data_IF_802835110048
#
_entry.id   IF_802835110048
#
_cell.length_a   1.000
_cell.length_b   1.000
_cell.length_c   1.000
_cell.angle_alpha   90.00
_cell.angle_beta   90.00
_cell.angle_gamma   90.00
#
_symmetry.space_group_name_H-M   'P 1'
#
loop_
_entity.id
_entity.type
_entity.pdbx_description
1 polymer ?
#
# COMPACT_ATOMS: atom_id res chain seq x y z
N UNK A 1 -15.85 2.81 -29.58
CA UNK A 1 -15.57 2.66 -28.42
C UNK A 1 -13.90 2.57 -28.05
N UNK A 2 -13.72 3.69 -27.56
CA UNK A 2 -11.94 3.62 -28.26
C UNK A 2 -11.25 2.62 -27.29
N UNK A 3 -10.46 1.83 -27.89
CA UNK A 3 -9.45 0.27 -27.10
C UNK A 3 -9.06 0.84 -26.25
N UNK A 4 -9.18 2.24 -26.15
CA UNK A 4 -8.09 2.29 -24.91
C UNK A 4 -8.88 2.73 -23.46
N UNK A 5 -10.25 2.76 -23.20
CA UNK A 5 -10.61 3.14 -22.21
C UNK A 5 -11.15 2.12 -21.06
N UNK A 6 -10.81 1.76 -19.83
CA UNK A 6 -11.21 0.56 -19.13
C UNK A 6 -13.14 1.26 -19.05
N UNK A 7 -13.72 -0.17 -19.18
CA UNK A 7 -14.95 -0.17 -19.01
C UNK A 7 -15.40 0.75 -18.12
N UNK A 8 -16.73 1.17 -18.42
CA UNK A 8 -17.06 1.38 -17.38
C UNK A 8 -18.25 0.86 -16.25
N UNK A 9 -18.34 -0.47 -16.41
CA UNK A 9 -18.70 -1.24 -15.58
C UNK A 9 -17.81 -0.90 -14.20
N UNK A 10 -18.32 -1.26 -13.14
CA UNK A 10 -17.87 -0.96 -11.52
C UNK A 10 -16.23 -1.02 -11.06
N UNK A 11 -15.75 -1.12 -12.60
CA UNK A 11 -14.36 -1.47 -12.06
C UNK A 11 -13.76 0.13 -12.32
N UNK A 12 -14.17 0.73 -12.83
CA UNK A 12 -13.64 2.29 -12.48
C UNK A 12 -14.29 2.38 -11.09
N UNK A 13 -15.11 2.58 -10.54
CA UNK A 13 -14.85 3.32 -9.13
C UNK A 13 -14.07 2.74 -7.80
N UNK A 14 -14.09 1.56 -8.43
CA UNK A 14 -12.96 0.39 -7.65
C UNK A 14 -11.71 1.23 -7.67
N UNK A 15 -11.11 1.56 -8.89
CA UNK A 15 -10.04 1.61 -9.46
C UNK A 15 -9.58 3.06 -8.85
N UNK A 16 -10.86 4.03 -8.90
CA UNK A 16 -10.63 5.46 -8.27
C UNK A 16 -10.66 5.35 -6.89
N UNK A 17 -11.37 4.54 -6.48
CA UNK A 17 -10.85 4.47 -4.77
C UNK A 17 -9.60 3.75 -4.81
N UNK A 18 -8.96 2.94 -5.10
CA UNK A 18 -7.29 2.76 -4.62
C UNK A 18 -6.43 3.70 -5.28
N UNK A 19 -6.75 4.45 -6.43
CA UNK A 19 -5.96 5.21 -6.52
C UNK A 19 -5.89 6.78 -5.53
N UNK A 20 -7.21 6.78 -4.83
CA UNK A 20 -7.26 7.51 -3.86
C UNK A 20 -6.59 7.38 -2.46
N UNK A 21 -6.49 5.75 -2.40
CA UNK A 21 -6.05 5.06 -0.83
C UNK A 21 -4.64 5.82 -1.07
N UNK A 22 -3.95 4.64 -2.24
CA UNK A 22 -2.72 5.08 -2.37
C UNK A 22 -1.86 6.77 -2.59
N UNK A 23 -2.94 7.43 -3.23
CA UNK A 23 -2.16 8.87 -3.19
C UNK A 23 -2.13 9.29 -1.82
N UNK A 24 -3.04 9.09 -0.90
CA UNK A 24 -3.34 9.33 0.53
C UNK A 24 -1.83 8.79 1.13
N UNK A 25 -1.90 7.65 0.68
CA UNK A 25 -0.73 6.35 1.90
C UNK A 25 0.57 7.03 1.37
N UNK A 26 0.64 7.71 0.22
CA UNK A 26 2.53 8.31 -0.10
C UNK A 26 1.84 9.97 -0.07
N UNK A 27 1.08 10.27 0.96
CA UNK A 27 0.88 12.19 1.61
C UNK A 27 1.05 12.88 0.51
N UNK A 28 0.78 12.31 -0.73
CA UNK A 28 0.40 13.11 -1.99
C UNK A 28 -0.99 13.94 -1.73
N UNK A 29 -1.15 15.11 -2.36
CA UNK A 29 -2.54 16.11 -2.73
C UNK A 29 -3.00 15.59 -3.54
N UNK A 30 -4.39 16.00 -4.12
CA UNK A 30 -4.78 15.88 -5.72
C UNK A 30 -3.99 16.72 -6.33
N UNK A 31 -3.75 18.04 -5.84
CA UNK A 31 -2.42 19.21 -7.01
C UNK A 31 -1.27 18.57 -7.08
N UNK A 32 -0.75 17.65 -6.21
CA UNK A 32 0.47 17.01 -6.21
C UNK A 32 0.27 15.80 -7.37
N UNK A 33 -0.45 14.86 -7.63
CA UNK A 33 -0.63 13.79 -8.43
C UNK A 33 -1.01 14.55 -9.73
N UNK A 34 -1.69 15.67 -9.74
CA UNK A 34 -2.16 16.30 -10.90
C UNK A 34 -1.32 16.66 -11.30
N UNK A 35 -0.53 17.63 -10.60
CA UNK A 35 1.18 17.95 -11.39
C UNK A 35 1.67 16.96 -11.99
N UNK A 36 2.18 15.98 -11.22
CA UNK A 36 2.96 14.95 -11.93
C UNK A 36 2.67 14.08 -12.80
N UNK A 37 1.58 14.15 -13.51
CA UNK A 37 0.83 13.62 -14.54
C UNK A 37 0.02 14.52 -15.59
N UNK A 38 0.39 15.77 -15.57
CA UNK A 38 0.23 16.61 -16.13
C UNK A 38 -1.06 16.67 -16.39
N UNK A 39 -2.19 16.55 -15.29
CA UNK A 39 -3.48 17.16 -15.30
C UNK A 39 -4.09 17.41 -14.74
N UNK A 40 -5.43 18.15 -14.53
CA UNK A 40 -5.81 18.75 -14.04
C UNK A 40 -6.48 18.22 -12.67
N UNK A 41 -6.42 19.01 -11.35
CA UNK A 41 -6.84 18.57 -10.31
C UNK A 41 -8.33 17.98 -10.24
N UNK A 42 -9.23 19.00 -11.09
CA UNK A 42 -10.30 18.36 -11.32
C UNK A 42 -10.75 16.99 -12.01
N UNK A 43 -9.63 16.48 -12.95
CA UNK A 43 -9.84 15.59 -13.36
C UNK A 43 -9.14 14.21 -12.49
N UNK A 44 -8.22 14.56 -11.51
CA UNK A 44 -8.03 13.67 -10.76
C UNK A 44 -9.29 13.15 -9.65
N UNK A 45 -9.79 14.08 -9.13
CA UNK A 45 -11.08 14.27 -8.33
C UNK A 45 -12.07 13.93 -8.66
N UNK A 46 -12.38 13.82 -9.97
CA UNK A 46 -13.14 13.18 -10.80
C UNK A 46 -12.60 11.35 -11.19
N UNK A 47 -11.81 11.42 -11.36
CA UNK A 47 -11.21 9.45 -11.39
C UNK A 47 -11.27 9.12 -9.88
N UNK A 48 -10.55 9.40 -8.95
CA UNK A 48 -10.80 9.00 -8.07
C UNK A 48 -12.47 9.20 -7.52
N UNK A 49 -13.36 9.36 -7.91
CA UNK A 49 -14.73 9.02 -7.88
C UNK A 49 -15.45 8.33 -8.39
N UNK A 50 -14.58 7.76 -9.64
CA UNK A 50 -15.45 7.03 -11.09
C UNK A 50 -15.81 7.51 -11.46
N UNK A 51 -16.42 9.29 -11.91
CA UNK A 51 -16.51 9.65 -12.27
C UNK A 51 -16.52 10.04 -13.82
N UNK A 52 -15.30 10.16 -13.90
CA UNK A 52 -14.36 10.10 -15.31
C UNK A 52 -13.88 9.33 -15.47
N UNK A 53 -13.41 8.80 -17.24
CA UNK A 53 -13.24 7.84 -17.45
C UNK A 53 -11.40 8.02 -17.34
N UNK A 54 -11.01 6.44 -17.10
CA UNK A 54 -10.11 6.54 -17.13
C UNK A 54 -9.37 5.72 -18.38
N UNK A 55 -8.17 6.35 -18.64
CA UNK A 55 -7.60 6.29 -20.18
C UNK A 55 -6.37 4.95 -19.55
N UNK A 56 -6.27 3.83 -20.16
CA UNK A 56 -4.72 2.95 -19.95
C UNK A 56 -3.59 4.02 -19.75
N UNK A 57 -3.27 4.87 -20.54
CA UNK A 57 -2.11 5.84 -21.00
C UNK A 57 -2.37 6.95 -19.19
N UNK A 58 -3.10 7.29 -18.80
CA UNK A 58 -3.64 7.42 -17.62
C UNK A 58 -2.86 6.97 -16.42
N UNK A 59 -3.64 5.99 -16.33
CA UNK A 59 -3.87 4.68 -15.09
C UNK A 59 -2.23 4.38 -15.39
N UNK A 60 -1.48 4.34 -16.35
CA UNK A 60 -0.21 3.78 -16.34
C UNK A 60 0.87 5.14 -15.25
N UNK A 61 0.47 6.31 -15.90
CA UNK A 61 1.39 7.58 -15.37
C UNK A 61 1.25 7.70 -13.77
N UNK A 62 -0.37 7.73 -13.33
CA UNK A 62 -0.85 7.42 -12.02
C UNK A 62 -0.21 5.88 -11.42
N UNK A 63 0.16 4.72 -11.99
CA UNK A 63 0.73 3.99 -11.13
C UNK A 63 2.07 4.52 -10.79
N UNK A 64 3.08 4.93 -11.89
CA UNK A 64 4.17 5.09 -12.17
C UNK A 64 4.33 6.23 -10.86
N UNK A 65 3.48 7.31 -10.83
CA UNK A 65 3.46 8.56 -9.39
C UNK A 65 3.23 7.79 -8.38
N UNK A 66 2.46 7.06 -8.35
CA UNK A 66 2.13 6.15 -6.97
C UNK A 66 2.87 4.85 -6.48
N UNK A 67 3.99 4.41 -7.56
CA UNK A 67 5.41 3.83 -7.25
C UNK A 67 4.59 2.31 -7.11
N UNK A 68 3.86 1.92 -7.63
CA UNK A 68 2.63 0.50 -8.32
C UNK A 68 3.06 -0.08 -9.79
N UNK A 69 2.46 -1.00 -10.11
CA UNK A 69 2.97 -1.49 -11.39
C UNK A 69 1.56 -1.38 -11.63
N UNK A 70 1.43 -0.89 -13.39
CA UNK A 70 -0.62 -0.75 -13.86
C UNK A 70 -1.80 -2.02 -13.28
N UNK A 71 -0.57 -3.11 -13.33
CA UNK A 71 -1.17 -4.94 -12.81
C UNK A 71 -1.85 -4.48 -11.14
N UNK A 72 -1.50 -3.60 -10.40
CA UNK A 72 -2.21 -3.49 -9.17
C UNK A 72 -3.16 -3.32 -9.27
N UNK A 73 -4.22 -2.28 -9.95
CA UNK A 73 -5.54 -1.96 -10.31
C UNK A 73 -6.28 -2.67 -11.09
N UNK A 74 -6.00 -3.91 -11.79
CA UNK A 74 -6.60 -4.76 -12.40
C UNK A 74 -6.71 -6.33 -11.18
N UNK A 75 -7.44 -6.10 -10.10
CA UNK A 75 -6.95 -7.58 -9.41
C UNK A 75 -8.27 -8.72 -10.23
N UNK A 76 -7.05 -9.43 -10.47
CA UNK A 76 -6.82 -10.97 -10.74
C UNK A 76 -8.68 -11.05 -11.58
N UNK A 77 -8.83 -10.38 -12.98
CA UNK A 77 -9.92 -11.51 -13.56
C UNK A 77 -9.55 -12.94 -14.20
N UNK A 78 -8.03 -13.15 -13.64
CA UNK A 78 -7.83 -14.18 -14.69
C UNK A 78 -7.67 -15.68 -13.61
N UNK A 79 -7.80 -15.43 -12.24
CA UNK A 79 -7.90 -16.42 -11.36
C UNK A 79 -8.06 -16.67 -10.21
N UNK A 80 -9.30 -16.04 -9.62
CA UNK A 80 -10.30 -16.40 -8.22
C UNK A 80 -11.63 -16.49 -8.54
N UNK A 81 -11.95 -17.64 -8.02
CA UNK A 81 -13.21 -18.39 -7.59
C UNK A 81 -14.16 -16.70 -7.18
N UNK A 82 -15.01 -16.62 -7.71
CA UNK A 82 -15.74 -15.50 -7.55
C UNK A 82 -16.45 -15.51 -6.11
N UNK A 83 -16.00 -16.23 -5.59
CA UNK A 83 -17.10 -16.53 -4.06
C UNK A 83 -15.15 -16.16 -2.89
N UNK A 84 -14.13 -16.42 -3.68
CA UNK A 84 -13.23 -16.36 -2.87
C UNK A 84 -12.76 -14.42 -2.99
N UNK A 85 -13.26 -13.61 -3.98
CA UNK A 85 -12.34 -12.57 -4.61
C UNK A 85 -12.63 -11.49 -3.16
N UNK A 86 -13.30 -11.42 -2.37
CA UNK A 86 -13.56 -10.52 -1.34
C UNK A 86 -12.93 -11.16 0.14
N UNK A 87 -12.33 -12.22 0.04
CA UNK A 87 -11.73 -13.04 1.41
C UNK A 87 -11.04 -13.60 1.32
N UNK A 88 -10.13 -13.88 -0.20
CA UNK A 88 -9.26 -14.79 0.29
C UNK A 88 -8.24 -13.91 -0.60
N UNK A 89 -6.98 -13.70 -0.12
CA UNK A 89 -5.64 -13.33 -1.02
C UNK A 89 -4.54 -14.68 -1.04
N UNK A 90 -4.74 -15.15 -2.50
CA UNK A 90 -3.70 -16.37 -3.08
C UNK A 90 -2.64 -15.95 -3.22
N UNK A 91 -1.02 -16.35 -2.91
CA UNK A 91 0.18 -16.04 -2.54
C UNK A 91 0.34 -15.27 -3.88
N UNK A 92 -0.15 -16.09 -4.91
CA UNK A 92 0.45 -15.83 -6.14
C UNK A 92 -0.04 -14.45 -6.65
N UNK A 93 -1.29 -14.20 -6.08
CA UNK A 93 -2.18 -12.48 -6.67
C UNK A 93 -1.79 -11.65 -5.07
N UNK A 94 -1.11 -12.01 -4.60
CA UNK A 94 -0.99 -10.81 -3.55
C UNK A 94 -0.49 -9.05 -4.64
N UNK A 95 -0.64 -7.94 -3.45
CA UNK A 95 -0.64 -6.86 -4.85
C UNK A 95 1.02 -6.62 -3.92
N UNK A 96 1.86 -6.06 -4.42
CA UNK A 96 3.17 -5.78 -4.05
C UNK A 96 3.38 -4.02 -4.81
N UNK A 97 3.89 -3.62 -3.44
CA UNK A 97 4.58 -2.04 -3.22
C UNK A 97 6.07 -1.92 -3.06
N UNK A 98 6.64 -1.53 -4.03
CA UNK A 98 7.97 -0.97 -3.58
C UNK A 98 8.49 -0.02 -3.12
N UNK A 99 9.39 0.27 -2.35
CA UNK A 99 9.69 1.61 -1.68
C UNK A 99 11.00 1.85 -2.66
N UNK A 100 11.34 2.54 -3.77
CA UNK A 100 12.65 2.58 -4.52
C UNK A 100 13.44 2.86 -3.91
N UNK A 101 14.84 2.71 -3.38
CA UNK A 101 15.72 2.98 -2.78
C UNK A 101 16.09 3.21 -1.44
N UNK A 102 14.80 2.04 -0.27
CA UNK A 102 14.48 1.86 0.72
C UNK A 102 15.07 0.53 1.12
N UNK A 103 15.24 -0.20 0.18
CA UNK A 103 15.61 -1.57 0.25
C UNK A 103 14.18 -2.76 1.17
N UNK A 104 13.09 -1.82 1.39
CA UNK A 104 11.86 -2.31 1.55
C UNK A 104 10.64 -2.50 0.61
N UNK A 105 9.83 -3.50 0.60
CA UNK A 105 9.01 -4.25 -0.02
C UNK A 105 7.68 -4.79 0.63
N UNK A 106 6.75 -4.58 0.33
CA UNK A 106 5.63 -5.04 1.40
C UNK A 106 4.29 -5.64 0.22
N UNK A 107 3.90 -6.76 0.73
CA UNK A 107 2.63 -7.58 0.16
C UNK A 107 1.68 -7.67 0.72
N UNK A 108 0.36 -6.74 0.39
CA UNK A 108 -0.53 -6.95 1.00
C UNK A 108 -1.36 -8.05 0.79
N UNK A 109 -2.04 -8.68 2.03
CA UNK A 109 -2.88 -9.75 2.34
C UNK A 109 -3.89 -9.58 2.74
N UNK A 110 -4.30 -8.56 2.98
CA UNK A 110 -6.24 -8.26 2.22
C UNK A 110 -6.71 -7.77 1.11
N UNK A 111 -7.77 -8.32 0.57
CA UNK A 111 -8.04 -8.35 -0.36
C UNK A 111 -8.95 -7.01 -0.91
N UNK A 112 -8.98 -6.25 0.04
CA UNK A 112 -9.34 -4.90 0.03
C UNK A 112 -8.85 -3.93 1.09
N UNK A 113 -8.68 -2.70 0.34
CA UNK A 113 -8.30 -1.62 1.01
C UNK A 113 -9.17 -0.90 2.00
N UNK A 114 -10.57 -0.86 1.98
CA UNK A 114 -11.52 -0.09 2.61
C UNK A 114 -11.70 -1.25 3.49
N UNK A 115 -11.44 -2.04 3.91
CA UNK A 115 -11.76 -2.82 4.95
C UNK A 115 -11.28 -1.74 6.78
N UNK A 116 -11.36 -2.76 7.68
CA UNK A 116 -11.51 -1.98 9.03
C UNK A 116 -9.69 -2.09 9.45
N UNK A 117 -9.35 -3.00 9.03
CA UNK A 117 -7.57 -3.06 8.79
C UNK A 117 -7.07 -3.95 7.82
N UNK A 118 -5.73 -3.28 7.50
CA UNK A 118 -4.90 -3.52 6.88
C UNK A 118 -3.69 -5.28 7.23
N UNK A 119 -3.54 -6.05 6.34
CA UNK A 119 -2.70 -7.37 6.89
C UNK A 119 -1.71 -6.96 5.78
N UNK A 120 0.00 -6.69 6.01
CA UNK A 120 0.77 -6.48 4.96
C UNK A 120 2.08 -7.53 5.61
N UNK A 121 2.43 -8.45 4.58
CA UNK A 121 4.06 -8.76 5.06
C UNK A 121 5.18 -7.54 4.42
N UNK A 122 5.96 -7.53 5.10
CA UNK A 122 6.98 -6.60 5.03
C UNK A 122 8.25 -6.92 4.47
N UNK A 123 8.96 -6.93 3.88
CA UNK A 123 10.43 -7.79 3.76
C UNK A 123 11.24 -6.56 3.46
N UNK A 124 12.81 -6.59 4.72
CA UNK A 124 13.68 -5.45 4.62
C UNK A 124 14.72 -6.81 4.12
N UNK A 125 15.37 -5.70 3.58
CA UNK A 125 16.76 -6.13 2.81
C UNK A 125 18.16 -5.96 3.89
N UNK A 126 19.14 -6.29 3.79
CA UNK A 126 19.96 -5.98 5.34
C UNK A 126 19.98 -4.71 4.42
N UNK A 127 20.37 -3.72 5.82
CA UNK A 127 20.44 -2.42 5.96
C UNK A 127 19.11 -1.64 5.57
N UNK A 128 18.29 -2.10 5.50
CA UNK A 128 17.10 -1.29 5.33
C UNK A 128 16.53 -0.44 6.20
N UNK A 129 15.80 0.04 5.54
CA UNK A 129 15.11 1.04 6.73
C UNK A 129 13.83 1.68 6.26
N UNK A 130 12.77 1.96 6.71
CA UNK A 130 11.61 2.59 6.98
C UNK A 130 11.56 4.29 6.82
N UNK A 131 10.89 4.83 5.90
CA UNK A 131 10.88 6.37 6.52
C UNK A 131 10.53 7.14 7.53
N UNK A 132 10.48 8.07 8.77
CA UNK A 132 9.78 8.32 9.44
C UNK A 132 8.23 8.43 9.33
N UNK A 133 7.67 7.80 9.94
CA UNK A 133 6.29 7.59 9.60
C UNK A 133 5.53 7.95 11.41
N UNK A 134 3.89 9.13 10.77
CA UNK A 134 3.37 9.40 11.75
C UNK A 134 2.17 9.76 11.01
N UNK A 135 1.16 9.05 11.52
CA UNK A 135 0.16 9.35 11.14
C UNK A 135 -1.36 10.09 11.60
N UNK A 136 -1.78 10.82 11.09
CA UNK A 136 -2.73 11.82 11.86
C UNK A 136 -3.83 11.49 12.50
N UNK A 137 -4.45 10.14 11.47
CA UNK A 137 -5.08 9.44 12.44
C UNK A 137 -5.39 8.62 13.54
N UNK A 138 -6.21 8.51 14.11
CA UNK A 138 -6.39 7.46 15.46
C UNK A 138 -6.36 5.84 15.36
N UNK A 139 -5.57 4.79 15.95
CA UNK A 139 -5.50 3.73 15.37
C UNK A 139 -4.57 3.09 16.12
N UNK A 140 -4.34 1.67 15.76
CA UNK A 140 -3.42 1.25 16.44
C UNK A 140 -2.46 0.42 14.93
N UNK A 141 -1.33 -0.07 15.04
CA UNK A 141 -0.48 -0.37 14.05
C UNK A 141 0.33 -1.73 14.89
N UNK A 142 0.03 -2.70 14.49
CA UNK A 142 1.23 -4.00 15.62
C UNK A 142 1.41 -5.01 14.50
N UNK A 143 1.99 -5.85 15.24
CA UNK A 143 2.79 -6.88 14.19
C UNK A 143 3.55 -8.12 14.86
N UNK A 144 3.88 -8.80 13.84
CA UNK A 144 4.73 -9.77 14.39
C UNK A 144 6.24 -10.25 13.65
N UNK A 145 7.67 -10.54 14.40
CA UNK A 145 8.56 -10.70 13.25
C UNK A 145 8.32 -12.10 12.74
N UNK A 146 8.19 -12.67 11.32
CA UNK A 146 7.97 -13.94 11.09
C UNK A 146 9.57 -14.51 10.76
N UNK A 147 10.61 -13.82 10.48
CA UNK A 147 12.14 -14.49 10.51
C UNK A 147 12.72 -12.93 10.22
N UNK A 148 14.43 -13.40 10.91
CA UNK A 148 15.03 -12.15 11.00
C UNK A 148 14.99 -11.44 12.30
N UNK A 149 15.33 -10.55 12.22
CA UNK A 149 15.09 -9.50 13.51
C UNK A 149 15.12 -7.98 12.67
N UNK A 150 14.08 -7.28 13.68
CA UNK A 150 13.92 -6.08 13.58
C UNK A 150 14.06 -4.73 14.36
N UNK A 151 14.69 -3.67 14.59
CA UNK A 151 14.82 -2.36 15.30
C UNK A 151 13.49 -2.05 14.89
N UNK A 152 12.71 -1.86 16.15
CA UNK A 152 11.50 -1.08 15.82
C UNK A 152 11.42 0.62 16.60
N UNK A 153 11.60 1.58 16.49
CA UNK A 153 12.15 2.78 16.77
C UNK A 153 10.63 3.23 17.22
N UNK A 154 10.00 3.72 18.53
CA UNK A 154 8.93 4.28 18.73
C UNK A 154 9.14 5.41 19.53
N UNK A 155 8.57 6.29 19.29
CA UNK A 155 8.76 7.81 20.08
C UNK A 155 10.19 8.12 20.53
N UNK A 156 11.19 7.87 19.27
CA UNK A 156 12.72 7.76 19.42
C UNK A 156 13.54 6.75 20.60
N UNK A 157 12.48 5.76 20.86
CA UNK A 157 12.97 4.55 21.89
C UNK A 157 13.28 3.60 20.86
N UNK A 158 14.56 3.07 20.69
CA UNK A 158 14.56 1.76 20.23
C UNK A 158 14.29 0.37 20.75
N UNK A 159 13.51 -0.67 20.01
CA UNK A 159 13.20 -2.01 20.50
C UNK A 159 14.04 -3.14 19.67
N UNK A 160 14.85 -3.72 20.01
CA UNK A 160 15.55 -5.29 19.30
C UNK A 160 14.02 -6.13 19.15
N UNK A 161 13.85 -6.56 17.94
CA UNK A 161 12.54 -7.81 17.83
C UNK A 161 13.65 -9.21 17.17
N UNK A 162 13.23 -10.25 17.82
CA UNK A 162 13.37 -11.48 17.59
C UNK A 162 12.45 -12.09 16.10
N UNK A 163 12.47 -13.09 15.98
CA UNK A 163 11.30 -13.66 15.13
C UNK A 163 11.00 -14.54 15.99
N UNK A 164 9.40 -13.91 16.22
CA UNK A 164 8.26 -14.60 16.95
C UNK A 164 8.01 -13.86 17.80
N UNK A 165 8.34 -12.85 17.97
CA UNK A 165 8.40 -11.37 18.98
C UNK A 165 7.27 -10.40 18.09
N UNK A 166 6.20 -9.99 19.29
CA UNK A 166 4.93 -9.21 18.37
C UNK A 166 4.66 -7.71 19.14
N UNK A 167 4.51 -7.03 18.76
CA UNK A 167 4.40 -5.79 19.11
C UNK A 167 2.94 -4.58 18.42
N UNK A 168 2.79 -4.13 19.37
CA UNK A 168 1.72 -3.07 19.19
C UNK A 168 2.04 -1.36 19.41
N UNK A 169 1.48 -1.02 19.02
CA UNK A 169 1.50 0.70 19.42
C UNK A 169 0.48 1.68 18.60
N UNK A 170 0.48 2.72 19.35
CA UNK A 170 -0.90 3.70 18.74
C UNK A 170 -0.11 4.84 17.07
N UNK A 171 -1.48 4.19 16.15
CA UNK A 171 -0.73 4.60 14.57
C UNK A 171 -0.23 6.25 14.61
N UNK A 172 -0.67 7.17 15.47
CA UNK A 172 0.22 8.22 16.07
C UNK A 172 0.95 8.69 16.53
N UNK A 173 1.80 7.55 17.12
CA UNK A 173 3.01 7.54 17.48
C UNK A 173 3.84 7.78 16.43
N UNK A 174 5.08 8.68 16.38
CA UNK A 174 6.32 8.52 15.38
C UNK A 174 7.16 7.09 15.72
N UNK A 175 7.09 6.19 14.63
CA UNK A 175 8.18 5.52 14.14
C UNK A 175 8.81 5.19 12.89
N UNK A 176 9.74 4.08 13.30
CA UNK A 176 10.24 3.89 12.04
C UNK A 176 11.17 2.33 12.44
N UNK A 177 11.08 1.30 11.60
CA UNK A 177 11.47 0.15 11.34
C UNK A 177 12.80 -0.01 10.30
N UNK A 178 13.71 -0.62 10.94
CA UNK A 178 15.50 -0.95 10.49
C UNK A 178 15.40 -1.91 10.61
N UNK A 179 15.98 -2.93 9.37
CA UNK A 179 16.94 -4.38 9.09
C UNK A 179 18.04 -3.67 9.25
N UNK A 180 19.02 -3.93 10.50
CA UNK A 180 20.24 -3.84 11.17
C UNK A 180 21.00 -5.06 10.57
N UNK A 181 21.18 -6.07 10.63
CA UNK A 181 21.32 -6.94 9.92
C UNK A 181 21.71 -7.71 8.27
N UNK A 182 22.44 -8.84 8.79
CA UNK A 182 22.77 -9.19 7.00
C UNK A 182 22.26 -9.64 6.21
N UNK A 183 20.81 -10.06 7.13
CA UNK A 183 20.12 -11.26 6.20
C UNK A 183 18.62 -10.37 6.20
N UNK A 184 17.90 -10.82 4.93
CA UNK A 184 16.73 -10.52 5.35
C UNK A 184 15.50 -10.32 6.67
N UNK A 185 14.46 -9.82 6.70
CA UNK A 185 14.17 -9.49 7.85
C UNK A 185 12.45 -9.60 6.79
N UNK A 186 11.59 -10.40 7.90
CA UNK A 186 10.32 -10.30 7.44
C UNK A 186 9.49 -10.35 8.57
N UNK A 187 8.24 -9.54 8.36
CA UNK A 187 7.92 -9.14 9.63
C UNK A 187 6.13 -9.11 8.73
N UNK A 188 5.18 -9.37 9.25
CA UNK A 188 3.58 -9.14 9.27
C UNK A 188 3.19 -7.71 10.16
N UNK A 189 2.56 -7.01 9.59
CA UNK A 189 2.16 -5.90 9.83
C UNK A 189 0.59 -6.09 9.78
N UNK A 190 -0.25 -5.33 10.90
CA UNK A 190 -1.71 -5.20 11.11
C UNK A 190 -1.81 -3.74 11.22
N UNK A 191 -2.71 -2.84 10.20
CA UNK A 191 -2.72 -1.76 11.03
C UNK A 191 -4.28 -0.99 10.76
N UNK A 192 -4.63 -0.78 11.96
CA UNK A 192 -6.69 -0.55 11.84
C UNK A 192 -6.56 0.88 12.68
N UNK A 193 -7.11 1.95 11.58
CA UNK A 193 -7.47 1.54 10.21
C UNK A 193 -6.35 1.78 9.06
N UNK A 194 -6.92 1.06 7.90
CA UNK A 194 -5.91 1.23 7.14
C UNK A 194 -5.55 2.37 6.26
N UNK A 195 -3.99 2.75 6.38
CA UNK A 195 -3.36 3.80 5.88
C UNK A 195 -3.50 3.64 4.54
N UNK A 196 -3.61 2.55 3.54
CA UNK A 196 -3.44 2.78 2.07
C UNK A 196 -4.84 2.95 1.56
#
# INVERSE_FOLDING_TARGET
MDANTIPEDNNGAEIGAEIRSLRKARGLTLEDLAAKIGRSVGYISQVERGISPLTIPNLKAIAEVLGVGINWFFRGEASQDADEKDIIVRRNNRQKLAFPGTGVSEELLSPRLNGLFELIIGSFAPGAETGDAKYAQTGEEGGMVISGELELIIDGKSHHLMAGDAFTFPLSAPHKARNSTDKETTVLWVIAPPTY
#
